data_IF_056070709095
#
_entry.id   IF_056070709095
#
_cell.length_a   1.000
_cell.length_b   1.000
_cell.length_c   1.000
_cell.angle_alpha   90.00
_cell.angle_beta   90.00
_cell.angle_gamma   90.00
#
_symmetry.space_group_name_H-M   'P 1'
#
loop_
_entity.id
_entity.type
_entity.pdbx_description
1 polymer ?
#
# COMPACT_ATOMS: atom_id res chain seq x y z
N UNK A 1 -11.78 21.71 -7.83
CA UNK A 1 -11.35 20.58 -8.44
C UNK A 1 -10.44 19.45 -7.78
N UNK A 2 -10.66 18.27 -8.47
CA UNK A 2 -9.48 17.30 -7.80
C UNK A 2 -8.44 17.58 -7.92
N UNK A 3 -7.21 17.79 -7.33
CA UNK A 3 -6.06 17.50 -7.48
C UNK A 3 -5.76 15.97 -8.95
N UNK A 4 -5.73 16.69 -10.26
CA UNK A 4 -5.40 15.35 -11.47
C UNK A 4 -4.24 14.90 -11.29
N UNK A 5 -3.97 13.71 -11.13
CA UNK A 5 -2.29 13.40 -11.59
C UNK A 5 -2.28 12.65 -12.51
N UNK A 6 -1.41 12.56 -13.33
CA UNK A 6 -0.79 11.29 -14.64
C UNK A 6 0.04 11.20 -14.18
N UNK A 7 0.78 10.25 -14.43
CA UNK A 7 2.15 9.08 -14.04
C UNK A 7 2.33 8.18 -15.68
N UNK A 8 3.17 8.40 -16.45
CA UNK A 8 3.96 8.30 -17.55
C UNK A 8 2.86 8.37 -18.73
N UNK A 9 2.98 7.59 -19.92
CA UNK A 9 2.03 7.88 -21.00
C UNK A 9 0.56 7.58 -21.10
N UNK A 10 -0.60 8.41 -20.92
CA UNK A 10 -1.61 8.15 -21.22
C UNK A 10 -2.22 8.56 -22.39
N UNK A 11 -3.75 8.06 -22.66
CA UNK A 11 -4.27 8.21 -23.74
C UNK A 11 -5.15 9.26 -23.63
N UNK A 12 -5.45 10.49 -24.63
CA UNK A 12 -5.65 11.39 -24.62
C UNK A 12 -7.23 11.44 -24.58
N UNK A 13 -7.57 10.55 -24.33
CA UNK A 13 -8.80 9.90 -24.22
C UNK A 13 -9.65 8.89 -23.43
N UNK A 14 -10.41 8.88 -22.21
CA UNK A 14 -10.38 7.58 -21.42
C UNK A 14 -11.32 6.47 -22.30
N UNK A 15 -11.10 5.09 -22.21
CA UNK A 15 -11.53 4.12 -23.05
C UNK A 15 -11.80 3.74 -24.56
N UNK A 16 -10.17 4.38 -24.96
CA UNK A 16 -9.78 4.29 -26.30
C UNK A 16 -8.77 3.39 -26.51
N UNK A 17 -8.16 2.91 -27.66
CA UNK A 17 -7.73 2.22 -28.29
C UNK A 17 -6.39 2.59 -27.61
N UNK A 18 -5.49 2.45 -26.86
CA UNK A 18 -3.73 3.05 -26.37
C UNK A 18 -2.81 1.75 -26.86
N UNK A 19 -1.93 2.28 -28.28
CA UNK A 19 -0.96 1.07 -28.40
C UNK A 19 0.25 1.14 -27.92
N UNK A 20 0.48 0.15 -27.42
CA UNK A 20 2.12 -0.26 -26.51
C UNK A 20 3.10 0.67 -27.55
N UNK A 21 3.89 1.61 -27.16
CA UNK A 21 5.24 2.34 -27.24
C UNK A 21 6.49 1.10 -28.10
N UNK A 22 6.96 1.07 -28.84
CA UNK A 22 8.06 0.55 -28.93
C UNK A 22 9.05 0.51 -27.71
N UNK A 23 9.35 1.53 -27.29
CA UNK A 23 10.47 1.71 -25.93
C UNK A 23 9.64 1.09 -24.92
N UNK A 24 8.51 0.47 -24.97
CA UNK A 24 7.69 0.07 -23.29
C UNK A 24 7.52 -1.87 -23.75
N UNK A 25 7.67 -1.92 -25.34
CA UNK A 25 7.68 -3.73 -25.36
C UNK A 25 8.45 -4.32 -24.45
N UNK A 26 8.11 -5.02 -23.61
CA UNK A 26 8.23 -6.57 -23.05
C UNK A 26 7.61 -7.78 -23.57
N UNK A 27 8.57 -8.84 -22.81
CA UNK A 27 8.07 -10.31 -23.93
C UNK A 27 6.81 -10.39 -23.37
N UNK A 28 5.86 -10.93 -24.12
CA UNK A 28 4.95 -11.49 -23.77
C UNK A 28 3.47 -10.20 -23.65
N UNK A 29 4.25 -8.82 -23.88
CA UNK A 29 3.32 -7.30 -23.98
C UNK A 29 2.29 -7.44 -25.59
N UNK A 30 1.30 -7.76 -25.27
CA UNK A 30 0.62 -7.12 -26.19
C UNK A 30 0.80 -5.68 -27.26
N UNK A 31 0.00 -5.84 -28.33
CA UNK A 31 -0.12 -4.35 -29.26
C UNK A 31 -0.71 -3.21 -28.37
N UNK A 32 -1.58 -3.39 -27.35
CA UNK A 32 -2.35 -2.38 -26.68
C UNK A 32 -2.13 -2.47 -25.40
N UNK A 33 -1.64 -1.57 -24.54
CA UNK A 33 -2.19 -1.44 -23.33
C UNK A 33 -3.47 -2.19 -22.43
N UNK A 34 -3.76 -2.70 -21.52
CA UNK A 34 -5.08 -2.78 -21.01
C UNK A 34 -5.63 -1.86 -20.11
N UNK A 35 -6.59 -1.23 -20.16
CA UNK A 35 -7.20 -0.48 -19.05
C UNK A 35 -7.59 -1.13 -18.12
N UNK A 36 -7.56 -1.09 -16.93
CA UNK A 36 -8.15 -0.82 -15.46
C UNK A 36 -8.44 -0.31 -14.58
N UNK A 37 -10.09 0.36 -14.50
CA UNK A 37 -10.63 1.37 -13.90
C UNK A 37 -10.50 1.15 -12.10
N UNK A 38 -9.63 1.33 -11.00
CA UNK A 38 -9.11 1.54 -10.04
C UNK A 38 -10.22 2.19 -9.00
N UNK A 39 -11.45 1.87 -8.98
CA UNK A 39 -12.12 3.32 -7.74
C UNK A 39 -12.92 2.66 -6.76
N UNK A 40 -13.25 3.89 -5.93
CA UNK A 40 -14.23 3.30 -4.94
C UNK A 40 -15.69 3.74 -4.92
N UNK A 41 -16.09 2.53 -4.51
CA UNK A 41 -17.78 3.10 -3.98
C UNK A 41 -18.21 3.08 -5.41
N UNK A 42 -18.08 1.90 -6.42
CA UNK A 42 -18.94 1.48 -7.47
C UNK A 42 -19.04 2.66 -8.44
N UNK A 43 -17.94 3.13 -8.71
CA UNK A 43 -17.69 4.82 -9.95
C UNK A 43 -18.29 5.73 -9.38
N UNK A 44 -19.02 5.74 -8.19
CA UNK A 44 -19.29 7.16 -7.25
C UNK A 44 -18.26 8.02 -6.48
N UNK A 45 -17.25 7.25 -6.64
CA UNK A 45 -15.91 8.02 -5.37
C UNK A 45 -14.55 8.31 -6.20
N UNK A 46 -14.00 8.62 -5.75
CA UNK A 46 -12.49 8.64 -6.09
C UNK A 46 -11.92 7.45 -7.31
N UNK A 47 -11.11 7.56 -8.05
CA UNK A 47 -10.74 7.02 -9.09
C UNK A 47 -9.55 7.29 -10.08
N UNK A 48 -8.79 5.96 -10.42
CA UNK A 48 -7.50 6.05 -11.41
C UNK A 48 -7.66 5.20 -12.25
N UNK A 49 -7.74 5.54 -13.75
CA UNK A 49 -7.21 4.87 -14.48
C UNK A 49 -5.66 4.22 -14.97
N UNK A 50 -5.72 3.19 -14.65
CA UNK A 50 -4.22 2.46 -15.17
C UNK A 50 -4.49 1.79 -16.71
N UNK A 51 -2.84 1.44 -16.67
CA UNK A 51 -2.76 1.30 -18.55
C UNK A 51 -1.48 -0.09 -18.68
N UNK A 52 -1.90 -1.19 -18.29
CA UNK A 52 -0.88 -2.22 -17.83
C UNK A 52 -0.36 -2.77 -19.53
N UNK A 53 0.55 -3.46 -19.16
CA UNK A 53 1.11 -4.47 -20.57
C UNK A 53 0.67 -5.46 -20.20
N UNK A 54 0.02 -6.04 -19.27
CA UNK A 54 -0.33 -8.12 -19.56
C UNK A 54 -1.98 -7.79 -18.63
N UNK A 55 -2.51 -8.50 -18.55
CA UNK A 55 -3.95 -8.62 -18.80
C UNK A 55 -3.62 -8.56 -16.99
N UNK A 56 -4.56 -7.07 -16.32
CA UNK A 56 -4.68 -6.93 -15.13
C UNK A 56 -5.36 -8.50 -13.78
N UNK A 57 -6.46 -9.00 -14.93
CA UNK A 57 -6.91 -9.47 -14.06
C UNK A 57 -6.53 -11.47 -14.45
N UNK A 58 -5.16 -11.17 -14.53
CA UNK A 58 -4.71 -12.39 -14.85
C UNK A 58 -4.22 -13.29 -13.62
N UNK A 59 -4.06 -14.51 -13.53
CA UNK A 59 -3.66 -15.09 -12.44
C UNK A 59 -3.88 -16.86 -12.81
N UNK A 60 -2.15 -16.86 -12.35
CA UNK A 60 -1.71 -18.20 -12.63
C UNK A 60 -2.09 -19.30 -11.54
N UNK A 61 -1.70 -19.03 -9.99
CA UNK A 61 -2.08 -19.79 -9.03
C UNK A 61 -2.42 -19.01 -8.05
N UNK A 62 -3.46 -19.64 -7.28
CA UNK A 62 -3.72 -19.12 -6.04
C UNK A 62 -3.55 -20.29 -4.46
N UNK A 63 -2.58 -19.66 -3.36
CA UNK A 63 -2.76 -20.88 -2.21
C UNK A 63 -2.73 -20.15 -1.13
N UNK A 64 -3.69 -20.57 0.41
CA UNK A 64 -3.70 -19.93 1.30
C UNK A 64 -2.93 -18.83 1.77
N UNK A 65 -2.90 -18.00 2.47
CA UNK A 65 -1.83 -17.02 3.38
C UNK A 65 -2.30 -17.48 4.71
N UNK A 66 -1.94 -17.52 5.74
CA UNK A 66 -1.55 -18.16 7.48
C UNK A 66 -1.31 -16.87 7.93
N UNK A 67 -2.27 -15.90 8.09
CA UNK A 67 -2.03 -14.58 8.74
C UNK A 67 -2.28 -15.42 10.47
N UNK A 68 -1.08 -14.88 10.90
CA UNK A 68 -1.13 -15.23 12.82
C UNK A 68 -1.04 -13.79 12.87
N UNK A 69 -1.09 -13.96 13.93
CA UNK A 69 -1.28 -12.69 15.44
C UNK A 69 -2.03 -11.34 15.18
N UNK A 70 -3.21 -11.23 14.53
CA UNK A 70 -4.15 -10.35 14.39
C UNK A 70 -5.28 -10.64 15.03
N UNK A 71 -5.39 -11.49 16.40
CA UNK A 71 -6.31 -11.20 17.17
C UNK A 71 -6.35 -10.31 18.12
N UNK A 72 -7.50 -9.92 18.54
CA UNK A 72 -7.84 -8.72 19.39
C UNK A 72 -8.74 -9.52 20.59
N UNK A 73 -8.20 -9.34 22.16
CA UNK A 73 -8.98 -10.03 23.00
C UNK A 73 -9.39 -8.44 23.71
N UNK A 74 -11.40 -8.29 23.69
CA UNK A 74 -11.82 -7.94 24.77
C UNK A 74 -11.32 -7.38 26.09
N UNK A 75 -10.80 -5.66 26.30
CA UNK A 75 -10.46 -5.56 27.54
C UNK A 75 -11.28 -5.13 28.78
N UNK A 76 -11.95 -6.03 28.90
CA UNK A 76 -13.30 -6.06 29.69
C UNK A 76 -12.86 -5.67 31.05
N UNK A 77 -11.88 -6.08 31.70
CA UNK A 77 -11.66 -5.32 33.06
C UNK A 77 -10.63 -3.99 32.40
N UNK A 78 -10.74 -2.67 32.29
CA UNK A 78 -10.57 -1.56 32.32
C UNK A 78 -8.80 -1.10 33.05
N UNK A 79 -8.02 -2.34 32.52
CA UNK A 79 -6.68 -2.11 32.88
C UNK A 79 -6.09 -1.26 31.92
N UNK A 80 -5.48 -0.03 32.38
CA UNK A 80 -3.97 0.70 31.86
C UNK A 80 -3.22 -0.01 31.16
N UNK A 81 -2.82 0.01 30.18
CA UNK A 81 -1.27 -0.93 29.83
C UNK A 81 -0.48 0.60 29.11
N UNK A 82 1.10 0.31 29.55
CA UNK A 82 1.93 1.31 28.98
C UNK A 82 2.53 -0.19 28.28
N UNK A 83 2.67 -0.12 26.64
CA UNK A 83 2.88 -0.52 25.54
C UNK A 83 4.38 -0.50 25.17
N UNK A 84 5.21 -1.24 25.33
CA UNK A 84 6.46 -0.98 25.07
C UNK A 84 6.88 -1.45 23.49
N UNK A 85 6.30 -0.59 22.41
CA UNK A 85 6.09 -0.63 21.08
C UNK A 85 8.09 -1.29 20.95
N UNK A 86 9.14 -0.44 21.37
CA UNK A 86 10.60 -0.52 21.00
C UNK A 86 11.25 -1.67 21.12
N UNK A 87 10.47 -2.60 22.52
CA UNK A 87 10.98 -3.80 23.32
C UNK A 87 10.32 -5.18 22.03
N UNK A 88 9.46 -4.81 21.36
CA UNK A 88 9.08 -6.22 20.06
C UNK A 88 9.46 -6.58 19.46
N UNK A 89 10.85 -6.01 19.29
CA UNK A 89 11.87 -6.44 18.11
C UNK A 89 13.50 -6.00 18.49
N UNK A 90 13.85 -7.18 18.53
CA UNK A 90 15.64 -7.81 18.75
C UNK A 90 16.23 -7.39 17.54
N UNK A 91 17.56 -6.44 18.12
CA UNK A 91 17.83 -5.99 16.67
C UNK A 91 18.49 -7.46 16.19
N UNK A 92 18.95 -7.83 16.68
CA UNK A 92 19.64 -9.23 15.48
C UNK A 92 18.36 -9.54 14.39
N UNK A 93 17.33 -9.52 14.91
CA UNK A 93 16.11 -9.60 13.72
C UNK A 93 15.76 -9.03 12.95
N UNK A 94 16.02 -7.94 13.33
CA UNK A 94 15.52 -6.80 12.36
C UNK A 94 15.86 -6.73 10.96
N UNK A 95 17.04 -7.07 10.69
CA UNK A 95 17.51 -7.59 9.25
C UNK A 95 16.44 -8.73 8.10
N UNK A 96 16.11 -9.11 8.77
CA UNK A 96 14.76 -10.63 8.36
C UNK A 96 13.37 -10.04 8.45
N UNK A 97 12.75 -8.91 8.87
CA UNK A 97 11.20 -8.07 9.51
C UNK A 97 10.99 -7.61 8.16
N UNK A 98 10.30 -7.81 7.85
CA UNK A 98 9.93 -6.86 6.71
C UNK A 98 8.29 -6.21 6.94
N UNK A 99 7.78 -5.35 6.10
CA UNK A 99 6.73 -4.35 6.63
C UNK A 99 5.27 -4.89 6.02
N UNK A 100 4.94 -6.15 6.11
CA UNK A 100 3.80 -6.56 5.63
C UNK A 100 3.75 -8.06 6.62
N UNK A 101 5.10 -9.01 6.91
CA UNK A 101 5.12 -9.93 7.92
C UNK A 101 5.57 -9.77 8.95
N UNK A 102 6.33 -9.46 8.63
CA UNK A 102 6.63 -8.86 10.00
C UNK A 102 6.24 -8.10 11.16
N UNK A 103 4.87 -7.33 10.91
CA UNK A 103 4.72 -6.01 11.80
C UNK A 103 3.47 -6.99 12.83
N UNK A 104 3.65 -6.86 13.76
CA UNK A 104 3.15 -6.78 15.32
C UNK A 104 1.45 -6.14 15.71
N UNK A 105 0.50 -6.79 16.02
CA UNK A 105 -0.44 -6.10 16.09
C UNK A 105 -0.38 -5.77 17.77
N UNK A 106 -0.57 -4.05 18.22
CA UNK A 106 -0.37 -3.74 19.30
C UNK A 106 -1.96 -3.61 19.93
N UNK A 107 -2.86 -2.93 19.39
CA UNK A 107 -4.05 -3.04 19.69
C UNK A 107 -5.70 -2.70 18.71
N UNK A 108 -6.04 -3.23 18.74
CA UNK A 108 -7.69 -2.69 17.53
C UNK A 108 -8.99 -2.46 18.23
N UNK A 109 -9.89 -2.88 17.51
CA UNK A 109 -11.44 -1.88 18.06
C UNK A 109 -11.88 -2.50 16.69
N UNK A 110 -13.48 -1.90 16.42
CA UNK A 110 -14.39 -2.64 15.24
C UNK A 110 -13.47 -1.73 13.94
N UNK A 111 -13.23 -0.51 14.36
CA UNK A 111 -12.87 0.48 12.84
C UNK A 111 -11.35 0.80 12.63
N UNK A 112 -10.08 -0.04 13.75
CA UNK A 112 -8.70 0.01 13.29
C UNK A 112 -8.48 -0.93 14.03
N UNK A 113 -6.96 -1.13 12.95
CA UNK A 113 -5.98 -2.06 14.07
C UNK A 113 -4.67 -1.31 13.79
N UNK A 114 -3.79 -1.23 14.88
CA UNK A 114 -2.84 -0.73 15.33
C UNK A 114 -1.68 -1.55 14.88
N UNK A 115 -0.65 -1.23 14.32
CA UNK A 115 0.68 -2.26 14.20
C UNK A 115 1.61 -1.83 14.04
N UNK A 116 2.45 -2.42 14.72
CA UNK A 116 3.77 -1.41 14.69
C UNK A 116 5.05 -2.45 13.99
N UNK A 117 6.19 -1.96 13.34
CA UNK A 117 7.53 -2.84 12.96
C UNK A 117 8.64 -1.96 12.68
N UNK A 118 9.68 -2.70 13.03
CA UNK A 118 11.32 -2.22 12.68
C UNK A 118 11.25 -3.18 11.83
N UNK A 119 11.81 -2.61 10.45
CA UNK A 119 12.26 -3.33 9.23
C UNK A 119 13.60 -3.28 8.59
N UNK A 120 14.05 -4.34 8.17
CA UNK A 120 15.17 -4.48 7.36
C UNK A 120 15.45 -5.20 6.15
N UNK A 121 14.24 -6.09 5.38
CA UNK A 121 14.17 -6.49 4.94
C UNK A 121 12.92 -5.80 3.87
N UNK A 122 13.14 -6.37 2.84
CA UNK A 122 12.06 -6.12 1.29
C UNK A 122 10.73 -6.41 1.59
N UNK A 123 9.45 -6.35 1.93
CA UNK A 123 8.33 -6.66 2.33
C UNK A 123 8.05 -7.73 0.58
N UNK A 124 7.04 -8.76 0.73
CA UNK A 124 6.54 -9.17 -0.35
C UNK A 124 5.69 -7.98 -1.07
N UNK A 125 5.29 -8.18 -2.38
CA UNK A 125 3.91 -7.33 -2.95
C UNK A 125 2.90 -7.69 -2.02
N UNK A 126 1.94 -7.08 -1.86
CA UNK A 126 1.10 -6.83 -0.70
C UNK A 126 -0.11 -5.95 -1.27
N UNK A 127 -1.38 -6.52 -0.75
CA UNK A 127 -2.69 -6.10 -0.87
C UNK A 127 -3.42 -5.87 0.05
N UNK A 128 -3.65 -5.00 0.95
CA UNK A 128 -4.82 -4.91 1.82
C UNK A 128 -6.52 -4.74 0.82
N UNK A 129 -7.31 -5.71 1.54
CA UNK A 129 -8.47 -5.98 1.01
C UNK A 129 -9.79 -5.65 1.35
N UNK A 130 -9.19 -5.34 2.90
CA UNK A 130 -10.13 -4.74 3.88
C UNK A 130 -10.48 -3.25 4.05
N UNK A 131 -9.70 -2.37 4.17
CA UNK A 131 -9.80 -1.13 4.21
C UNK A 131 -8.20 -0.22 3.86
N UNK A 132 -7.96 1.09 4.07
CA UNK A 132 -7.03 2.17 3.67
C UNK A 132 -6.01 1.93 5.32
N UNK A 133 -5.12 1.65 4.68
CA UNK A 133 -3.83 1.96 5.54
C UNK A 133 -3.45 3.28 5.45
N UNK A 134 -2.68 3.90 6.90
CA UNK A 134 -2.12 5.06 7.09
C UNK A 134 -1.03 4.87 7.77
N UNK A 135 0.28 4.81 7.33
CA UNK A 135 1.52 4.38 7.65
C UNK A 135 2.62 5.89 8.13
N UNK A 136 2.82 5.92 9.29
CA UNK A 136 3.19 6.80 10.21
C UNK A 136 4.93 6.34 10.17
N UNK A 137 5.75 6.70 9.40
CA UNK A 137 7.14 6.93 9.45
C UNK A 137 7.82 7.14 10.61
N UNK A 138 7.82 6.94 11.72
CA UNK A 138 8.50 7.18 13.15
C UNK A 138 10.16 7.17 13.29
N UNK A 139 10.88 6.69 12.04
CA UNK A 139 12.17 6.69 11.98
C UNK A 139 12.57 5.64 10.56
N UNK A 140 13.86 6.55 10.38
CA UNK A 140 14.59 5.79 9.18
C UNK A 140 13.73 6.09 7.88
N UNK A 141 14.20 5.45 6.49
CA UNK A 141 14.10 6.10 5.15
C UNK A 141 14.14 4.61 4.78
N UNK A 142 12.98 5.43 3.44
CA UNK A 142 13.34 3.89 2.13
C UNK A 142 12.22 4.26 1.19
N UNK A 143 11.45 3.44 0.65
CA UNK A 143 10.44 3.40 -0.24
C UNK A 143 9.44 2.72 -0.77
N UNK A 144 8.11 2.98 -0.94
CA UNK A 144 7.33 2.19 -1.01
C UNK A 144 6.72 2.39 -2.67
N UNK A 145 7.04 1.27 -3.00
CA UNK A 145 6.69 0.81 -4.81
C UNK A 145 5.27 0.47 -4.77
N UNK A 146 4.95 1.32 -5.68
CA UNK A 146 3.32 0.65 -5.84
C UNK A 146 3.02 0.55 -7.24
N UNK A 147 1.62 0.17 -7.42
CA UNK A 147 1.29 0.04 -9.18
C UNK A 147 0.73 1.40 -9.16
N UNK A 148 1.08 2.72 -8.51
CA UNK A 148 0.86 4.04 -9.02
C UNK A 148 2.60 4.42 -8.95
N UNK A 149 3.25 4.18 -9.17
CA UNK A 149 4.24 4.58 -8.84
C UNK A 149 5.60 4.84 -7.38
N UNK A 150 6.42 5.35 -7.30
CA UNK A 150 7.21 5.21 -6.54
C UNK A 150 6.90 6.13 -4.87
N UNK A 151 6.96 6.19 -3.87
CA UNK A 151 7.14 6.91 -3.09
C UNK A 151 8.09 6.92 -2.12
N UNK A 152 9.32 7.74 -2.32
CA UNK A 152 10.61 8.26 -1.32
C UNK A 152 9.74 8.64 0.40
N UNK A 153 10.01 8.02 1.62
CA UNK A 153 9.57 8.23 2.42
C UNK A 153 10.69 8.37 3.87
N UNK A 154 10.54 8.86 4.80
CA UNK A 154 11.48 9.07 5.73
C UNK A 154 10.61 9.61 7.45
N UNK A 155 11.51 9.52 7.78
CA UNK A 155 11.26 10.31 9.34
C UNK A 155 9.96 11.51 9.21
N UNK A 156 8.62 11.07 10.04
CA UNK A 156 7.68 12.20 9.91
C UNK A 156 6.66 12.10 8.97
N UNK A 157 6.38 10.79 8.36
CA UNK A 157 5.76 11.12 6.51
C UNK A 157 4.65 10.14 7.46
N UNK A 158 3.64 10.69 6.61
CA UNK A 158 2.41 10.19 6.59
C UNK A 158 2.15 9.40 5.08
N UNK A 159 2.25 7.72 5.14
CA UNK A 159 1.79 6.93 3.95
C UNK A 159 0.71 6.49 3.71
N UNK A 160 -0.70 7.45 2.78
CA UNK A 160 -1.89 6.83 2.44
C UNK A 160 -1.69 5.92 1.48
N UNK A 161 -2.12 4.68 1.66
CA UNK A 161 -2.05 3.52 1.07
C UNK A 161 -3.55 2.88 1.09
N UNK A 162 -4.49 3.31 -0.30
CA UNK A 162 -5.83 2.87 -0.15
C UNK A 162 -6.36 1.73 -0.26
N UNK A 163 -7.12 0.96 -0.19
CA UNK A 163 -7.65 -0.41 -0.01
C UNK A 163 -7.09 -0.64 -1.42
N UNK A 164 -6.74 -2.05 -1.80
CA UNK A 164 -6.53 -2.92 -2.80
C UNK A 164 -5.66 -2.28 -3.74
N UNK A 165 -4.50 -1.12 -3.14
CA UNK A 165 -3.08 -0.88 -3.92
C UNK A 165 -2.55 -1.78 -3.55
N UNK A 166 -1.78 -2.42 -4.91
CA UNK A 166 -0.60 -3.16 -4.42
C UNK A 166 0.48 -2.63 -3.97
N UNK A 167 1.63 -3.22 -3.39
CA UNK A 167 2.89 -2.18 -2.98
C UNK A 167 3.82 -3.29 -2.42
N UNK A 168 4.83 -2.72 -2.06
CA UNK A 168 5.86 -3.09 -0.94
C UNK A 168 6.61 -2.38 -0.45
N UNK A 169 7.46 -2.76 0.56
CA UNK A 169 7.82 -1.50 1.10
C UNK A 169 9.57 -1.63 0.94
N UNK A 170 10.06 -0.92 0.96
CA UNK A 170 11.88 -1.01 0.47
C UNK A 170 12.67 -0.54 1.69
N UNK A 171 13.46 -0.88 2.86
CA UNK A 171 13.72 0.13 3.51
C UNK A 171 15.45 0.40 2.57
N UNK A 172 15.99 1.44 3.45
CA UNK A 172 17.04 2.24 2.64
C UNK A 172 18.15 1.33 3.18
N UNK A 173 18.74 0.74 2.91
CA UNK A 173 20.16 -0.19 2.97
C UNK A 173 21.71 0.46 3.30
N UNK A 174 21.26 2.06 2.83
CA UNK A 174 22.61 3.11 3.18
C UNK A 174 22.13 3.95 5.05
N UNK A 175 21.26 3.75 5.59
CA UNK A 175 21.33 4.43 6.50
C UNK A 175 21.60 3.35 7.91
N UNK A 176 21.77 4.11 8.96
CA UNK A 176 21.88 3.55 10.11
C UNK A 176 20.78 2.70 10.79
N UNK A 177 20.04 3.91 10.76
CA UNK A 177 18.35 3.70 11.08
C UNK A 177 17.70 2.80 10.82
N UNK A 178 17.05 1.67 11.46
CA UNK A 178 16.26 0.71 11.05
C UNK A 178 14.78 1.67 10.12
N UNK A 179 14.12 1.24 9.02
CA UNK A 179 12.43 1.73 9.13
C UNK A 179 12.00 1.20 9.98
N UNK A 180 10.72 2.63 10.89
CA UNK A 180 10.35 1.90 12.01
C UNK A 180 8.89 2.68 11.89
N UNK A 181 8.09 1.60 11.83
CA UNK A 181 6.49 1.98 10.85
C UNK A 181 5.10 1.39 12.50
N UNK A 182 4.97 2.76 12.35
CA UNK A 182 3.73 3.11 12.94
C UNK A 182 2.23 2.41 12.21
N UNK A 183 1.59 1.94 12.06
CA UNK A 183 0.71 1.17 10.81
C UNK A 183 -0.65 1.65 11.20
N UNK A 184 -2.07 1.79 10.81
CA UNK A 184 -3.27 2.22 11.17
C UNK A 184 -3.61 1.53 10.22
N UNK A 185 -4.28 0.74 10.33
CA UNK A 185 -5.24 -0.33 9.04
C UNK A 185 -6.61 0.16 9.71
N UNK A 186 -7.50 1.19 8.53
CA UNK A 186 -8.74 0.78 8.76
C UNK A 186 -9.93 0.58 8.38
N UNK A 187 -11.27 -0.12 8.71
CA UNK A 187 -12.05 -0.97 7.63
C UNK A 187 -12.41 -0.06 6.99
N UNK A 188 -12.16 0.87 6.63
CA UNK A 188 -12.46 2.49 6.03
C UNK A 188 -11.91 3.07 5.43
N UNK A 189 -12.53 3.97 3.95
CA UNK A 189 -11.53 5.17 3.61
C UNK A 189 -11.02 5.68 4.23
N UNK A 190 -9.72 6.62 4.92
CA UNK A 190 -9.10 7.31 5.06
C UNK A 190 -8.91 8.61 4.46
N UNK A 191 -10.14 9.61 5.03
CA UNK A 191 -9.52 10.78 4.10
C UNK A 191 -9.41 11.95 5.21
N UNK A 192 -9.14 13.25 4.67
CA UNK A 192 -9.21 14.60 5.18
C UNK A 192 -9.96 14.62 6.24
N UNK A 193 -10.32 15.36 7.55
CA UNK A 193 -10.76 15.48 8.33
C UNK A 193 -12.39 16.81 7.00
N UNK A 194 -13.25 16.73 7.34
CA UNK A 194 -14.87 16.96 6.90
C UNK A 194 -14.26 18.87 7.53
N UNK A 195 -14.19 19.19 8.79
CA UNK A 195 -13.83 20.02 9.46
C UNK A 195 -12.97 20.98 8.48
N UNK A 196 -11.70 20.31 7.88
CA UNK A 196 -10.45 20.89 7.10
C UNK A 196 -10.71 21.20 5.28
N UNK A 197 -12.11 20.63 4.95
CA UNK A 197 -12.27 20.69 4.00
C UNK A 197 -13.36 21.62 3.20
N UNK A 198 -12.98 22.49 2.24
CA UNK A 198 -14.23 22.96 1.11
C UNK A 198 -15.34 21.69 1.03
N UNK A 199 -16.36 22.34 0.68
CA UNK A 199 -17.21 21.69 -0.14
C UNK A 199 -17.08 21.08 -1.79
N UNK A 200 -15.97 21.79 -1.68
CA UNK A 200 -15.86 21.02 -3.48
C UNK A 200 -14.10 20.50 -3.11
N UNK A 201 -13.41 19.65 -1.71
CA UNK A 201 -12.52 19.24 -1.45
C UNK A 201 -11.36 19.71 -1.40
N UNK A 202 -11.11 20.97 -1.85
CA UNK A 202 -9.86 21.54 -1.58
C UNK A 202 -9.61 22.13 0.10
N UNK A 203 -8.52 21.88 0.85
CA UNK A 203 -8.24 22.00 2.08
C UNK A 203 -8.15 23.63 2.49
N UNK A 204 -8.86 23.71 3.62
CA UNK A 204 -9.22 25.20 4.36
C UNK A 204 -7.93 25.57 4.52
N UNK A 205 -7.43 27.12 4.56
CA UNK A 205 -6.86 27.62 4.62
C UNK A 205 -6.24 27.93 6.52
N UNK A 206 -6.97 27.28 7.69
CA UNK A 206 -6.65 26.57 8.70
C UNK A 206 -6.30 25.20 9.02
N UNK A 207 -6.87 24.71 7.94
CA UNK A 207 -5.51 23.25 8.00
C UNK A 207 -4.80 23.03 8.48
N UNK A 208 -4.37 21.97 9.33
CA UNK A 208 -3.18 21.63 9.72
C UNK A 208 -1.77 21.81 8.64
N UNK A 209 -2.54 21.24 7.42
CA UNK A 209 -1.71 20.85 6.05
C UNK A 209 -2.44 21.38 4.65
N UNK A 210 -1.34 21.99 3.72
CA UNK A 210 -2.03 22.09 2.35
C UNK A 210 -1.68 21.09 1.17
N UNK A 211 -2.34 21.16 0.22
CA UNK A 211 -1.73 20.08 -0.78
C UNK A 211 -0.37 20.41 -1.80
N UNK A 212 -0.02 21.42 -1.07
CA UNK A 212 1.78 21.38 -1.56
C UNK A 212 2.69 20.76 -0.46
N UNK A 213 2.18 19.69 0.63
CA UNK A 213 2.64 19.16 1.31
C UNK A 213 2.49 17.46 1.18
N UNK A 214 1.40 17.23 0.16
CA UNK A 214 1.36 16.31 -0.37
C UNK A 214 1.97 15.93 -1.30
N UNK A 215 2.69 14.65 -1.35
CA UNK A 215 3.70 13.76 -2.36
C UNK A 215 2.92 12.72 -3.19
N UNK A 216 2.64 12.87 -4.20
CA UNK A 216 2.51 11.87 -4.90
C UNK A 216 3.30 10.92 -5.58
N UNK A 217 3.14 9.63 -5.79
CA UNK A 217 3.73 8.75 -6.64
C UNK A 217 3.99 9.76 -7.80
N UNK A 218 5.93 8.84 -7.68
CA UNK A 218 6.42 9.00 -9.01
C UNK A 218 7.14 8.07 -9.43
N UNK A 219 7.16 8.30 -11.09
CA UNK A 219 7.45 7.76 -12.09
C UNK A 219 6.87 6.14 -12.59
N UNK A 220 6.56 6.30 -13.58
CA UNK A 220 6.37 4.53 -13.75
C UNK A 220 7.24 3.61 -12.95
N UNK A 221 6.43 2.48 -12.77
CA UNK A 221 6.94 1.04 -11.77
C UNK A 221 7.18 -0.08 -12.96
N UNK A 222 7.81 -0.31 -13.42
CA UNK A 222 7.98 -1.05 -14.22
C UNK A 222 9.04 -2.73 -13.36
N UNK A 223 8.75 -3.80 -13.85
CA UNK A 223 9.98 -5.11 -13.72
C UNK A 223 11.00 -4.66 -13.48
N UNK A 224 11.38 -4.56 -15.03
CA UNK A 224 13.36 -4.11 -15.11
C UNK A 224 13.35 -2.88 -14.11
N UNK A 225 12.70 -1.90 -13.67
CA UNK A 225 12.91 -0.50 -13.25
C UNK A 225 13.11 -1.37 -11.83
N UNK A 226 12.92 -2.38 -11.41
CA UNK A 226 13.57 -3.21 -10.24
C UNK A 226 14.60 -3.90 -9.68
N UNK A 227 15.20 -4.28 -11.41
CA UNK A 227 15.70 -5.26 -11.85
C UNK A 227 14.64 -6.93 -11.89
N UNK A 228 13.75 -6.84 -11.61
CA UNK A 228 13.04 -8.06 -11.81
C UNK A 228 12.94 -8.37 -13.52
N UNK A 229 12.92 -9.75 -14.00
CA UNK A 229 12.22 -10.33 -15.12
C UNK A 229 10.19 -10.15 -15.30
N UNK A 230 10.23 -8.74 -16.43
CA UNK A 230 9.13 -9.04 -16.77
C UNK A 230 8.11 -10.28 -17.60
N UNK A 231 8.96 -11.28 -17.66
CA UNK A 231 8.41 -12.97 -17.78
C UNK A 231 7.82 -13.53 -16.54
N UNK A 232 8.80 -12.84 -14.86
CA UNK A 232 8.76 -13.70 -14.12
C UNK A 232 7.57 -13.38 -13.51
N UNK A 233 6.72 -14.68 -12.90
CA UNK A 233 5.83 -14.79 -12.17
C UNK A 233 5.73 -14.03 -10.83
N UNK A 234 4.89 -13.14 -10.17
CA UNK A 234 5.24 -12.39 -9.07
C UNK A 234 4.22 -12.75 -8.00
N UNK A 235 4.58 -12.81 -6.90
CA UNK A 235 3.66 -13.45 -5.93
C UNK A 235 3.15 -12.37 -4.96
N UNK A 236 1.67 -12.24 -4.62
CA UNK A 236 1.11 -10.66 -4.37
C UNK A 236 0.30 -11.38 -3.21
N UNK A 237 0.69 -11.56 -1.87
CA UNK A 237 -0.03 -11.68 -0.76
C UNK A 237 -0.78 -10.43 -0.59
N UNK A 238 -2.01 -10.90 -0.53
CA UNK A 238 -3.76 -10.78 -0.22
C UNK A 238 -4.56 -10.52 0.83
N UNK A 239 -4.60 -9.86 2.02
CA UNK A 239 -5.33 -9.45 3.03
C UNK A 239 -6.68 -9.54 2.56
N UNK A 240 -7.84 -10.34 3.31
CA UNK A 240 -9.05 -10.08 2.77
C UNK A 240 -10.15 -10.56 4.40
N UNK A 241 -11.13 -10.13 3.96
CA UNK A 241 -12.32 -10.60 5.31
C UNK A 241 -12.57 -12.21 4.57
N UNK A 242 -12.81 -12.90 6.04
CA UNK A 242 -12.51 -14.56 6.00
C UNK A 242 -12.74 -14.90 7.39
N UNK A 243 -13.23 -16.25 7.55
CA UNK A 243 -13.38 -17.45 8.24
C UNK A 243 -11.80 -17.30 9.75
N UNK A 244 -10.97 -16.65 9.47
CA UNK A 244 -9.73 -16.79 9.94
C UNK A 244 -9.88 -15.83 11.00
N UNK A 245 -8.87 -15.63 12.06
CA UNK A 245 -8.39 -15.23 12.94
C UNK A 245 -9.04 -14.12 13.34
N UNK A 246 -9.64 -12.93 14.09
CA UNK A 246 -10.14 -11.62 14.01
C UNK A 246 -11.00 -11.61 13.33
N UNK A 247 -11.55 -12.35 11.91
CA UNK A 247 -12.37 -12.39 10.56
C UNK A 247 -11.67 -12.01 9.59
N UNK A 248 -10.32 -12.00 9.78
CA UNK A 248 -8.75 -11.78 9.11
C UNK A 248 -8.64 -13.34 8.18
N UNK A 249 -8.51 -13.08 6.71
CA UNK A 249 -7.95 -14.34 6.06
C UNK A 249 -6.75 -13.91 4.72
N UNK A 250 -5.80 -14.39 4.83
CA UNK A 250 -4.54 -14.46 3.59
C UNK A 250 -4.82 -15.33 2.52
N UNK A 251 -4.62 -14.84 1.08
CA UNK A 251 -4.42 -15.23 0.03
C UNK A 251 -3.51 -15.06 -0.58
N UNK A 252 -2.14 -15.70 -1.14
CA UNK A 252 -1.12 -15.16 -2.05
C UNK A 252 -1.69 -15.79 -3.84
N UNK A 253 -1.85 -14.69 -4.52
CA UNK A 253 -1.89 -15.25 -5.89
C UNK A 253 -0.42 -14.76 -6.37
N UNK A 254 -0.42 -16.34 -7.36
CA UNK A 254 0.55 -16.09 -8.20
C UNK A 254 0.27 -14.92 -9.59
N UNK A 255 1.08 -13.57 -9.79
CA UNK A 255 0.33 -13.08 -11.01
C UNK A 255 1.31 -13.48 -12.02
N UNK A 256 0.82 -13.25 -13.38
CA UNK A 256 1.65 -13.36 -14.58
C UNK A 256 2.70 -12.28 -14.71
#
# INVERSE_FOLDING_TARGET
>A
MVYYKAVGEIPPKRHTQFRVSESDTAPGTGAFYYEELMGEEGFSSDSSLLYHRYIPSAMLAARPWDITGMETVPNTTLIPRHLRLHDLFDTADIASVDAVTGRRLVMGNADVRILYAVVGAVSPWYRDGIGDECVYVEAGSGRVETIFGVLEVGEGDYVIIPRATTHRWVPDENTATPLRLYIVEANSHITPPKRYRSKHGQLLEHSPYCERDLRTPAGRLLAEDIGEDPAAPTEVYIKHRGVGNGGIAGTIHTTP
#
